data_IF_643075689198
#
_entry.id   IF_643075689198
#
_cell.length_a   1.000
_cell.length_b   1.000
_cell.length_c   1.000
_cell.angle_alpha   90.00
_cell.angle_beta   90.00
_cell.angle_gamma   90.00
#
_symmetry.space_group_name_H-M   'P 1'
#
loop_
_entity.id
_entity.type
_entity.pdbx_description
1 polymer ?
#
# COMPACT_ATOMS: atom_id res chain seq x y z
N UNK A 1 0.50 -67.32 -67.06
CA UNK A 1 -0.46 -67.05 -66.07
C UNK A 1 -0.02 -65.99 -64.84
N UNK A 2 -0.41 -65.24 -64.48
CA UNK A 2 -1.37 -64.36 -65.07
C UNK A 2 -0.66 -62.59 -64.32
N UNK A 3 -1.37 -61.32 -64.85
CA UNK A 3 -0.97 -60.43 -63.88
C UNK A 3 -1.27 -60.08 -62.93
N UNK A 4 -0.67 -59.00 -61.89
CA UNK A 4 -1.79 -57.51 -61.61
C UNK A 4 -0.59 -56.09 -60.95
N UNK A 5 -1.31 -55.41 -61.16
CA UNK A 5 -1.21 -53.86 -61.02
C UNK A 5 -1.32 -53.47 -60.04
N UNK A 6 -0.70 -52.66 -59.46
CA UNK A 6 -1.26 -51.26 -58.76
C UNK A 6 -0.47 -50.11 -58.16
N UNK A 7 0.08 -49.18 -58.70
CA UNK A 7 0.39 -47.56 -58.04
C UNK A 7 1.27 -47.40 -57.24
N UNK A 8 2.48 -46.40 -57.23
CA UNK A 8 2.11 -45.24 -57.77
C UNK A 8 2.14 -43.74 -56.51
N UNK A 9 2.78 -43.38 -56.29
CA UNK A 9 3.21 -42.14 -55.77
C UNK A 9 4.22 -41.24 -55.72
N UNK A 10 3.49 -40.18 -56.50
CA UNK A 10 4.51 -39.08 -56.92
C UNK A 10 4.49 -38.12 -55.50
N UNK A 11 6.39 -37.37 -55.56
CA UNK A 11 6.48 -37.02 -54.63
C UNK A 11 5.89 -35.63 -55.58
N UNK A 12 5.30 -34.63 -54.27
CA UNK A 12 5.21 -33.16 -54.83
C UNK A 12 5.85 -32.46 -53.13
N UNK A 13 6.70 -31.81 -54.01
CA UNK A 13 7.78 -30.78 -52.88
C UNK A 13 7.22 -29.53 -53.14
N UNK A 14 6.28 -29.56 -51.95
CA UNK A 14 5.28 -27.64 -51.72
C UNK A 14 6.79 -27.15 -50.69
N UNK A 15 7.29 -26.12 -51.33
CA UNK A 15 7.71 -24.84 -50.60
C UNK A 15 6.96 -24.18 -49.96
N UNK A 16 6.97 -24.26 -48.63
CA UNK A 16 6.36 -22.91 -47.71
C UNK A 16 6.93 -22.27 -47.54
N UNK A 17 6.56 -20.61 -47.65
CA UNK A 17 7.30 -19.73 -47.38
C UNK A 17 6.56 -18.95 -45.97
N UNK A 18 7.25 -19.38 -44.94
CA UNK A 18 7.38 -18.71 -43.51
C UNK A 18 7.26 -17.21 -43.54
N UNK A 19 5.97 -16.63 -42.87
CA UNK A 19 5.43 -15.23 -42.52
C UNK A 19 5.80 -15.21 -41.52
N UNK A 20 6.80 -14.80 -40.70
CA UNK A 20 7.15 -14.79 -39.26
C UNK A 20 6.51 -13.63 -38.90
N UNK A 21 5.09 -13.80 -38.50
CA UNK A 21 3.89 -12.54 -38.04
C UNK A 21 4.48 -12.25 -36.67
N UNK A 22 5.61 -10.78 -36.82
CA UNK A 22 6.01 -10.77 -35.44
C UNK A 22 4.54 -10.22 -34.10
N UNK A 23 4.17 -11.08 -33.23
CA UNK A 23 2.98 -10.41 -32.53
C UNK A 23 3.64 -9.96 -31.46
N UNK A 24 3.29 -8.14 -31.82
CA UNK A 24 4.03 -7.54 -30.92
C UNK A 24 2.65 -7.79 -29.96
N UNK A 25 2.97 -8.74 -28.95
CA UNK A 25 1.99 -8.16 -27.25
C UNK A 25 1.97 -6.89 -27.00
N UNK A 26 1.91 -5.43 -27.41
CA UNK A 26 1.24 -4.72 -26.57
C UNK A 26 0.30 -4.60 -25.53
N UNK A 27 0.74 -5.30 -24.55
CA UNK A 27 -0.64 -5.72 -23.53
C UNK A 27 -0.94 -4.08 -23.65
N UNK A 28 -2.65 -3.54 -23.86
CA UNK A 28 -3.21 -2.69 -23.88
C UNK A 28 -3.42 -2.71 -22.76
N UNK A 29 -3.11 -1.57 -22.22
CA UNK A 29 -3.42 -1.11 -20.68
C UNK A 29 -4.84 -0.72 -20.82
N UNK A 30 -5.87 -1.81 -20.09
CA UNK A 30 -7.13 -1.27 -19.93
C UNK A 30 -7.47 -0.36 -19.36
N UNK A 31 -8.17 0.76 -20.16
CA UNK A 31 -8.37 2.28 -19.71
C UNK A 31 -9.38 1.82 -18.68
N UNK A 32 -9.09 1.41 -17.45
CA UNK A 32 -10.21 1.84 -15.64
C UNK A 32 -10.68 2.81 -16.14
N UNK A 33 -11.85 3.11 -16.72
CA UNK A 33 -12.91 4.33 -16.93
C UNK A 33 -13.66 3.81 -15.62
N UNK A 34 -13.81 4.99 -14.99
CA UNK A 34 -14.61 4.80 -13.47
C UNK A 34 -14.63 4.59 -12.10
N UNK A 35 -12.73 4.64 -11.59
CA UNK A 35 -12.83 4.62 -10.57
C UNK A 35 -12.29 5.50 -9.91
N UNK A 36 -13.13 6.41 -8.92
CA UNK A 36 -13.00 7.80 -8.31
C UNK A 36 -12.56 6.82 -7.48
N UNK A 37 -10.60 7.50 -6.46
CA UNK A 37 -11.02 6.98 -5.31
C UNK A 37 -11.65 7.54 -4.81
N UNK A 38 -12.35 6.89 -3.15
CA UNK A 38 -12.72 7.74 -2.09
C UNK A 38 -11.69 7.62 -1.18
N UNK A 39 -10.81 7.89 -0.92
CA UNK A 39 -9.99 7.37 0.42
C UNK A 39 -10.53 8.29 1.41
N UNK A 40 -11.08 7.41 2.38
CA UNK A 40 -11.27 8.30 4.03
C UNK A 40 -9.52 8.17 4.51
N UNK A 41 -9.39 9.19 5.25
CA UNK A 41 -8.22 9.52 6.13
C UNK A 41 -6.89 9.34 5.08
N UNK A 42 -6.77 10.82 4.25
CA UNK A 42 -5.22 10.88 3.66
C UNK A 42 -4.58 11.12 4.81
N UNK A 43 -3.48 10.67 4.57
CA UNK A 43 -1.96 11.17 5.22
C UNK A 43 -1.82 12.67 4.56
N UNK A 44 -2.14 13.63 5.66
CA UNK A 44 -2.54 15.09 5.05
C UNK A 44 -0.51 15.66 5.24
N UNK A 45 -0.60 16.53 5.08
CA UNK A 45 1.35 17.29 4.46
C UNK A 45 1.16 17.89 6.46
N UNK A 46 2.50 17.13 6.92
CA UNK A 46 3.58 18.04 7.95
C UNK A 46 3.20 19.73 7.79
N UNK A 47 2.19 20.07 8.89
CA UNK A 47 2.76 21.31 8.64
C UNK A 47 3.66 22.07 9.87
N UNK A 48 4.73 22.25 9.40
CA UNK A 48 5.72 22.81 10.06
C UNK A 48 5.86 23.76 10.07
N UNK A 49 5.43 24.50 9.78
CA UNK A 49 5.36 26.46 9.56
C UNK A 49 4.74 26.79 11.54
N UNK A 50 5.47 27.19 12.53
CA UNK A 50 5.78 27.02 13.67
C UNK A 50 3.82 28.09 13.82
N UNK A 51 3.45 27.62 14.60
CA UNK A 51 2.06 28.19 14.70
C UNK A 51 0.74 27.67 13.78
N UNK A 52 1.10 26.59 13.30
CA UNK A 52 -0.34 25.83 13.26
C UNK A 52 -0.63 24.70 14.05
N UNK A 53 -1.78 25.33 14.82
CA UNK A 53 -1.66 24.07 15.62
C UNK A 53 -2.18 22.67 15.34
N UNK A 54 -1.45 21.48 15.79
CA UNK A 54 -1.86 20.69 15.82
C UNK A 54 -3.30 20.32 15.39
N UNK A 55 -3.89 20.14 14.68
CA UNK A 55 -5.42 19.46 14.33
C UNK A 55 -5.41 18.88 15.86
N UNK A 56 -6.34 19.55 16.45
CA UNK A 56 -6.84 18.72 18.08
C UNK A 56 -7.64 17.60 17.77
N UNK A 57 -7.19 16.75 18.32
CA UNK A 57 -8.32 15.67 18.12
C UNK A 57 -9.47 16.02 18.77
N UNK A 58 -10.50 15.72 17.49
CA UNK A 58 -11.96 15.78 17.67
C UNK A 58 -12.05 14.80 18.92
N UNK A 59 -12.53 15.45 20.02
CA UNK A 59 -12.82 14.88 21.49
C UNK A 59 -13.20 13.64 21.46
N UNK A 60 -14.08 13.18 19.87
CA UNK A 60 -15.30 12.37 20.18
C UNK A 60 -14.39 10.84 19.83
N UNK A 61 -14.40 9.78 20.40
CA UNK A 61 -14.36 8.57 20.32
C UNK A 61 -14.52 7.74 18.70
N UNK A 62 -13.82 6.62 17.90
CA UNK A 62 -14.40 6.48 17.11
C UNK A 62 -15.12 5.45 17.20
N UNK A 63 -16.04 5.54 16.01
CA UNK A 63 -17.81 4.70 16.18
C UNK A 63 -17.18 3.73 15.06
N UNK A 64 -18.01 2.31 15.18
CA UNK A 64 -17.61 1.01 14.20
C UNK A 64 -19.06 0.89 13.58
N UNK A 65 -18.63 1.27 12.39
CA UNK A 65 -19.59 1.34 11.08
C UNK A 65 -19.91 -0.34 10.22
N UNK A 66 -19.96 -1.22 11.10
CA UNK A 66 -20.10 -2.71 10.17
C UNK A 66 -19.78 -3.43 9.29
N UNK A 67 -18.57 -2.31 9.21
CA UNK A 67 -17.24 -3.00 7.89
C UNK A 67 -16.59 -4.44 8.55
N UNK A 68 -15.31 -4.71 7.84
CA UNK A 68 -14.47 -5.20 8.55
C UNK A 68 -13.57 -4.74 8.75
N UNK A 69 -12.31 -5.74 9.82
CA UNK A 69 -11.66 -5.17 10.24
C UNK A 69 -10.00 -6.12 10.39
N UNK A 70 -9.05 -5.79 10.26
CA UNK A 70 -8.06 -6.72 9.81
C UNK A 70 -8.02 -7.33 11.11
N UNK A 71 -8.23 -8.67 11.09
CA UNK A 71 -8.18 -9.28 12.45
C UNK A 71 -6.62 -10.23 12.48
N UNK A 72 -6.32 -10.66 11.59
CA UNK A 72 -5.35 -11.26 11.23
C UNK A 72 -4.28 -10.19 10.21
N UNK A 73 -3.60 -9.48 10.40
CA UNK A 73 -2.72 -8.31 9.29
C UNK A 73 -1.93 -9.03 8.98
N UNK A 74 -2.15 -8.71 7.21
CA UNK A 74 -1.45 -9.51 6.15
C UNK A 74 -0.69 -8.45 5.70
N UNK A 75 0.38 -7.93 5.52
CA UNK A 75 0.89 -7.08 4.77
C UNK A 75 2.01 -7.37 3.44
N UNK A 76 1.76 -7.01 2.22
CA UNK A 76 2.65 -7.19 0.96
C UNK A 76 2.73 -5.54 0.81
N UNK A 77 4.11 -5.71 0.30
CA UNK A 77 4.94 -4.30 -0.49
C UNK A 77 5.00 -5.00 -1.77
N UNK A 78 4.99 -3.90 -2.88
CA UNK A 78 4.69 -4.03 -4.16
C UNK A 78 5.52 -2.46 -4.09
N UNK A 79 7.29 -2.69 -4.56
CA UNK A 79 7.71 -1.71 -4.83
C UNK A 79 7.41 -1.57 -6.53
N UNK A 80 6.82 -0.86 -6.67
CA UNK A 80 6.81 -0.98 -8.47
C UNK A 80 6.97 -0.25 -9.59
N UNK A 81 7.81 -0.81 -10.18
CA UNK A 81 8.51 -0.45 -11.35
C UNK A 81 9.64 -0.56 -11.44
N UNK A 82 10.57 -0.95 -12.66
CA UNK A 82 11.63 -0.54 -12.63
C UNK A 82 12.61 0.42 -12.48
N UNK A 83 12.25 1.80 -12.03
CA UNK A 83 13.01 2.42 -11.01
C UNK A 83 13.61 1.95 -9.62
N UNK A 84 13.04 1.08 -9.24
CA UNK A 84 13.50 0.56 -7.99
C UNK A 84 14.48 -0.57 -7.92
N UNK A 85 15.25 -1.12 -8.89
CA UNK A 85 16.27 -1.33 -9.23
C UNK A 85 17.54 -0.26 -8.67
N UNK A 86 17.22 1.06 -8.80
CA UNK A 86 18.19 1.96 -8.05
C UNK A 86 17.61 2.23 -6.58
N UNK A 87 17.72 2.10 -5.55
CA UNK A 87 17.65 2.27 -4.06
C UNK A 87 18.80 3.02 -3.84
N UNK A 88 18.86 4.25 -3.96
CA UNK A 88 20.35 5.22 -3.43
C UNK A 88 19.76 5.57 -2.15
N UNK A 89 18.32 5.56 -1.07
CA UNK A 89 18.35 6.14 -0.27
C UNK A 89 17.67 4.88 0.47
N UNK A 90 17.70 3.95 0.23
CA UNK A 90 17.51 2.13 1.22
C UNK A 90 16.28 2.13 1.66
N UNK A 91 15.18 2.57 0.83
CA UNK A 91 13.58 2.65 1.42
C UNK A 91 13.12 1.70 0.93
N UNK A 92 13.37 0.33 0.23
CA UNK A 92 13.22 -1.12 0.08
C UNK A 92 13.27 -1.88 1.52
N UNK A 93 14.78 -1.57 2.13
CA UNK A 93 15.07 -2.19 3.24
C UNK A 93 14.41 -1.08 4.28
N UNK A 94 14.57 0.49 4.22
CA UNK A 94 13.63 0.04 5.45
C UNK A 94 12.28 -0.17 5.95
N UNK A 95 11.18 -0.07 4.51
CA UNK A 95 10.11 -0.23 4.71
C UNK A 95 9.70 -1.82 5.11
N UNK A 96 11.02 -2.71 4.49
CA UNK A 96 10.90 -3.89 4.32
C UNK A 96 11.17 -4.24 5.79
N UNK A 97 12.10 -3.53 6.48
CA UNK A 97 12.39 -3.96 7.89
C UNK A 97 11.54 -3.44 9.31
N UNK A 98 10.53 -2.01 8.48
CA UNK A 98 9.57 -1.72 9.60
C UNK A 98 8.22 -2.72 9.72
N UNK A 99 8.10 -2.83 8.41
CA UNK A 99 6.70 -4.14 8.34
C UNK A 99 6.90 -5.32 8.86
N UNK A 100 8.49 -6.41 8.83
CA UNK A 100 8.84 -6.94 9.31
C UNK A 100 8.73 -7.22 10.64
N UNK A 101 8.88 -5.83 11.36
CA UNK A 101 8.80 -5.69 12.60
C UNK A 101 7.52 -5.36 13.42
N UNK A 102 6.96 -5.06 12.45
CA UNK A 102 5.72 -5.02 13.08
C UNK A 102 4.77 -6.68 13.53
N UNK A 103 4.01 -6.28 14.19
CA UNK A 103 3.08 -7.52 15.08
C UNK A 103 3.89 -8.53 15.66
N UNK A 104 5.60 -8.08 16.18
CA UNK A 104 6.04 -9.04 17.06
C UNK A 104 6.07 -8.49 18.25
N UNK A 105 5.93 -9.42 19.24
CA UNK A 105 6.22 -9.30 20.49
C UNK A 105 6.68 -7.72 21.08
N UNK A 106 7.83 -7.33 20.35
CA UNK A 106 8.16 -5.99 20.76
C UNK A 106 7.60 -4.84 20.00
N UNK A 107 6.28 -4.88 19.54
CA UNK A 107 5.73 -4.00 18.80
C UNK A 107 4.60 -3.93 19.72
N UNK A 108 4.28 -2.85 20.64
CA UNK A 108 3.34 -2.30 21.14
C UNK A 108 2.58 -1.96 20.50
N UNK A 109 3.19 -0.92 19.43
CA UNK A 109 2.51 0.27 18.65
C UNK A 109 1.16 -0.32 18.12
N UNK A 110 1.08 -1.12 16.98
CA UNK A 110 0.18 -1.94 16.48
C UNK A 110 -0.84 -2.41 17.81
N UNK A 111 -0.08 -2.94 18.78
CA UNK A 111 -1.43 -2.97 19.73
C UNK A 111 -2.44 -2.26 20.40
N UNK A 112 -2.32 -0.85 20.24
CA UNK A 112 -3.27 0.08 20.03
C UNK A 112 -4.47 0.12 19.39
N UNK A 113 -4.45 -0.78 18.27
CA UNK A 113 -5.45 -1.52 16.95
C UNK A 113 -6.18 -2.72 17.79
N UNK A 114 -5.51 -3.18 18.52
CA UNK A 114 -6.38 -4.27 19.15
C UNK A 114 -7.92 -4.22 20.04
N UNK A 115 -7.78 -3.00 20.16
CA UNK A 115 -8.99 -2.51 21.24
C UNK A 115 -10.44 -2.50 20.21
N UNK A 116 -10.22 -2.77 18.77
CA UNK A 116 -11.35 -2.13 17.76
C UNK A 116 -11.56 -3.27 17.09
N UNK A 117 -12.73 -3.73 17.69
CA UNK A 117 -13.63 -4.98 17.33
C UNK A 117 -14.60 -4.92 16.19
N UNK A 118 -14.27 -5.85 15.12
CA UNK A 118 -15.64 -5.57 14.26
C UNK A 118 -16.01 -6.71 13.28
N UNK A 119 -16.44 -6.95 12.23
CA UNK A 119 -16.47 -8.33 11.72
C UNK A 119 -15.07 -8.33 11.08
N UNK A 120 -14.91 -9.70 11.69
CA UNK A 120 -13.68 -10.18 11.54
C UNK A 120 -13.13 -10.84 12.43
N UNK A 121 -13.87 -9.75 13.85
CA UNK A 121 -13.16 -10.20 15.02
C UNK A 121 -12.60 -8.55 15.91
N UNK A 122 -11.34 -9.30 15.87
CA UNK A 122 -10.15 -7.94 16.39
C UNK A 122 -8.52 -8.43 15.97
N UNK A 123 -7.89 -7.24 16.22
CA UNK A 123 -6.62 -7.31 15.42
C UNK A 123 -5.78 -8.19 16.35
N UNK A 124 -5.11 -9.15 15.89
CA UNK A 124 -4.00 -9.93 17.20
C UNK A 124 -3.05 -9.87 16.37
N UNK A 125 -1.82 -9.75 17.20
CA UNK A 125 -0.61 -9.71 17.07
C UNK A 125 0.30 -10.85 17.69
N UNK A 126 1.60 -11.28 17.39
CA UNK A 126 2.43 -11.82 17.91
C UNK A 126 3.36 -13.03 17.18
N UNK A 127 3.22 -11.96 15.60
CA UNK A 127 4.35 -12.76 14.81
C UNK A 127 4.12 -11.59 13.81
N UNK A 128 5.29 -11.19 12.58
CA UNK A 128 5.56 -10.59 11.35
C UNK A 128 4.23 -10.37 11.08
N UNK A 129 3.46 -9.22 10.49
CA UNK A 129 2.77 -8.76 9.51
C UNK A 129 2.91 -9.31 8.30
N UNK A 130 4.40 -8.58 7.78
CA UNK A 130 4.68 -8.75 6.71
C UNK A 130 5.20 -9.82 6.21
N UNK A 131 4.02 -10.19 4.97
CA UNK A 131 3.60 -11.67 3.93
C UNK A 131 5.09 -12.12 3.10
N UNK A 132 4.94 -10.54 2.84
CA UNK A 132 6.20 -10.77 0.93
C UNK A 132 6.38 -9.35 0.63
N UNK A 133 7.21 -9.24 -0.48
CA UNK A 133 8.03 -8.36 -1.03
C UNK A 133 8.08 -8.39 -2.19
N UNK A 134 7.45 -7.14 -3.07
CA UNK A 134 8.07 -7.89 -4.71
C UNK A 134 8.44 -6.67 -5.18
N UNK A 135 9.30 -6.57 -5.69
CA UNK A 135 9.95 -5.43 -6.92
C UNK A 135 9.52 -5.92 -8.31
N UNK A 136 8.32 -5.14 -8.69
CA UNK A 136 7.73 -5.32 -10.03
C UNK A 136 8.91 -4.28 -11.02
N UNK A 137 9.46 -5.15 -11.46
CA UNK A 137 10.34 -4.27 -12.53
C UNK A 137 10.15 -4.91 -14.28
N UNK A 138 8.92 -5.27 -14.20
CA UNK A 138 8.21 -6.10 -15.51
C UNK A 138 8.69 -4.76 -16.68
N UNK A 139 8.18 -3.28 -15.76
CA UNK A 139 7.89 -2.18 -16.68
C UNK A 139 8.52 -0.83 -15.60
N UNK A 140 8.52 0.42 -16.34
CA UNK A 140 8.40 1.80 -15.35
C UNK A 140 7.13 2.05 -14.57
N UNK A 141 7.08 2.51 -13.04
CA UNK A 141 5.48 2.92 -12.86
C UNK A 141 5.83 4.04 -13.66
N UNK A 142 4.32 3.99 -14.00
CA UNK A 142 3.85 5.73 -14.55
C UNK A 142 3.94 6.67 -13.81
N UNK A 143 4.34 7.85 -15.03
CA UNK A 143 5.16 9.14 -14.07
C UNK A 143 3.88 9.70 -13.42
N UNK A 144 2.18 9.56 -13.87
CA UNK A 144 1.47 9.95 -12.87
C UNK A 144 0.21 8.86 -13.38
N UNK A 145 0.32 7.91 -12.40
CA UNK A 145 -0.46 6.68 -12.41
C UNK A 145 -1.94 7.17 -11.62
N UNK A 146 -3.05 6.90 -12.34
CA UNK A 146 -4.18 7.32 -11.33
C UNK A 146 -4.53 5.88 -10.78
N UNK A 147 -5.38 6.44 -9.52
CA UNK A 147 -5.54 5.31 -8.78
C UNK A 147 -5.90 4.50 -8.83
N UNK A 148 -6.60 3.80 -9.96
CA UNK A 148 -7.53 2.99 -10.54
C UNK A 148 -6.28 2.05 -10.95
N UNK A 149 -5.03 2.87 -11.61
CA UNK A 149 -3.89 1.81 -12.35
C UNK A 149 -2.92 1.34 -10.86
N UNK A 150 -3.07 1.84 -10.01
CA UNK A 150 -2.40 1.85 -8.15
C UNK A 150 -2.87 0.46 -7.72
N UNK A 151 -4.63 0.45 -7.63
CA UNK A 151 -5.44 -0.10 -7.40
C UNK A 151 -5.23 -1.99 -8.17
N UNK A 152 -4.65 -1.68 -9.27
CA UNK A 152 -4.65 -2.67 -10.57
C UNK A 152 -3.30 -3.07 -10.20
N UNK A 153 -2.00 -2.57 -10.06
CA UNK A 153 -1.23 -3.24 -9.66
C UNK A 153 -1.11 -3.54 -8.77
N UNK A 154 -1.93 -3.50 -6.97
CA UNK A 154 -2.58 -3.91 -5.79
C UNK A 154 -2.81 -5.54 -6.15
N UNK A 155 -3.60 -5.55 -7.30
CA UNK A 155 -4.29 -6.83 -7.71
C UNK A 155 -2.77 -7.88 -8.20
N UNK A 156 -2.14 -7.23 -9.18
CA UNK A 156 -0.92 -7.80 -9.63
C UNK A 156 0.09 -8.40 -8.45
N UNK A 157 0.31 -7.63 -7.52
CA UNK A 157 0.90 -8.04 -6.35
C UNK A 157 0.07 -9.35 -5.65
N UNK A 158 -1.56 -9.03 -5.53
CA UNK A 158 -2.07 -10.28 -5.16
C UNK A 158 -1.76 -11.17 -5.63
N UNK A 159 -1.56 -11.87 -7.11
CA UNK A 159 -1.21 -12.28 -8.03
C UNK A 159 0.35 -13.24 -7.84
N UNK A 160 0.92 -12.31 -8.10
CA UNK A 160 2.75 -12.42 -7.45
C UNK A 160 2.83 -13.35 -6.35
N UNK A 161 2.12 -13.00 -5.08
CA UNK A 161 2.02 -13.57 -3.96
C UNK A 161 1.63 -14.55 -3.98
N UNK A 162 0.86 -14.89 -4.65
CA UNK A 162 -0.36 -16.06 -4.66
C UNK A 162 -1.14 -16.03 -3.44
N UNK A 163 -1.49 -14.55 -2.90
CA UNK A 163 -2.47 -14.53 -1.37
C UNK A 163 -3.74 -14.69 -1.64
N UNK A 164 -4.18 -15.06 -0.76
CA UNK A 164 -5.80 -15.13 -0.96
C UNK A 164 -6.26 -13.72 -0.71
N UNK A 165 -7.17 -13.34 -1.65
CA UNK A 165 -8.37 -12.29 -1.63
C UNK A 165 -9.08 -12.01 0.02
N UNK A 166 -8.76 -11.12 0.67
CA UNK A 166 -9.06 -11.01 2.23
C UNK A 166 -9.29 -9.66 2.34
N UNK A 167 -9.69 -9.25 3.38
CA UNK A 167 -9.96 -8.12 4.21
C UNK A 167 -8.98 -7.99 5.07
N UNK A 168 -8.42 -8.98 5.18
CA UNK A 168 -6.97 -9.15 6.10
C UNK A 168 -5.50 -8.85 5.79
N UNK A 169 -5.98 -8.67 3.88
CA UNK A 169 -4.87 -8.14 3.21
C UNK A 169 -4.52 -6.69 3.71
N UNK A 170 -3.24 -6.01 3.33
CA UNK A 170 -2.86 -4.48 3.30
C UNK A 170 -1.67 -4.54 1.90
N UNK A 171 -2.45 -4.29 1.07
CA UNK A 171 -1.22 -4.37 0.07
C UNK A 171 -0.66 -2.76 -0.54
N UNK A 172 0.47 -2.78 -0.01
CA UNK A 172 0.97 -1.54 -0.01
C UNK A 172 1.99 -1.56 -1.33
N UNK A 173 1.10 -0.30 -2.27
CA UNK A 173 1.87 -0.12 -3.90
C UNK A 173 2.82 1.55 -3.65
N UNK A 174 4.25 0.72 -3.69
CA UNK A 174 5.11 1.79 -3.29
C UNK A 174 6.06 2.24 -4.65
N UNK A 175 5.27 3.85 -4.70
CA UNK A 175 5.83 4.08 -6.12
C UNK A 175 6.56 5.22 -6.01
N UNK A 176 7.93 4.88 -7.24
CA UNK A 176 8.85 5.56 -7.05
C UNK A 176 9.51 6.53 -7.55
N UNK A 177 11.35 7.18 -6.63
CA UNK A 177 11.35 8.32 -6.77
C UNK A 177 10.71 9.48 -8.34
N UNK A 178 10.77 10.46 -8.38
CA UNK A 178 10.19 11.57 -9.50
C UNK A 178 9.25 11.27 -10.08
N UNK A 179 8.12 10.36 -9.50
CA UNK A 179 6.46 9.93 -10.29
C UNK A 179 5.63 10.86 -9.36
N UNK A 180 4.33 10.62 -8.91
CA UNK A 180 2.92 11.52 -9.15
C UNK A 180 2.17 10.64 -8.92
N UNK A 181 1.88 9.49 -8.19
CA UNK A 181 0.70 8.46 -8.14
C UNK A 181 -0.29 9.42 -7.62
N UNK A 182 -1.09 9.19 -8.40
CA UNK A 182 -2.67 9.63 -8.18
C UNK A 182 -2.27 11.54 -7.83
N UNK A 183 -1.31 12.31 -8.41
CA UNK A 183 -0.73 13.04 -8.08
C UNK A 183 -0.50 13.93 -7.38
N UNK A 184 0.22 13.09 -6.15
CA UNK A 184 1.20 13.10 -5.44
C UNK A 184 2.64 14.11 -5.62
N UNK A 185 2.37 15.51 -4.70
CA UNK A 185 3.38 16.27 -5.01
C UNK A 185 2.82 17.39 -6.14
N UNK A 186 1.78 17.26 -6.92
CA UNK A 186 1.03 18.12 -7.48
C UNK A 186 0.39 19.40 -6.75
N UNK A 187 0.28 20.61 -7.77
CA UNK A 187 -0.32 21.48 -7.05
C UNK A 187 -1.84 21.34 -6.70
N UNK A 188 -2.23 21.51 -5.54
CA UNK A 188 -3.39 21.13 -4.97
C UNK A 188 -4.05 19.38 -4.38
N UNK A 189 -3.06 18.98 -4.33
CA UNK A 189 -2.95 17.30 -3.99
C UNK A 189 -1.41 17.55 -2.43
N UNK A 190 -2.30 18.14 -1.32
CA UNK A 190 -1.69 18.35 -0.05
C UNK A 190 -1.59 17.21 0.90
N UNK A 191 -0.84 15.72 0.13
CA UNK A 191 -1.38 14.75 1.51
C UNK A 191 -0.13 13.81 0.69
N UNK A 192 0.21 12.81 1.49
CA UNK A 192 1.46 11.98 1.63
C UNK A 192 1.25 10.78 1.15
N UNK A 193 -0.23 10.13 1.63
CA UNK A 193 -0.63 8.72 1.23
C UNK A 193 -1.86 8.65 1.17
N UNK A 194 -2.37 7.41 0.89
CA UNK A 194 -3.72 6.89 1.32
C UNK A 194 -4.46 5.89 1.09
N UNK A 195 -5.00 4.82 2.00
CA UNK A 195 -5.64 3.69 1.49
C UNK A 195 -6.93 3.64 1.21
N UNK A 196 -7.27 2.56 0.23
CA UNK A 196 -8.55 2.46 -0.11
C UNK A 196 -8.82 1.07 -0.52
N UNK A 197 -10.14 0.59 -1.26
CA UNK A 197 -10.45 -0.53 -1.77
C UNK A 197 -10.40 -0.43 -3.21
N UNK A 198 -9.76 -1.48 -3.99
CA UNK A 198 -9.86 -1.96 -5.45
C UNK A 198 -10.19 -3.37 -5.79
N UNK A 199 -11.77 -3.09 -6.42
CA UNK A 199 -12.61 -4.80 -6.24
C UNK A 199 -12.16 -5.46 -5.35
N UNK A 200 -12.46 -4.96 -3.91
CA UNK A 200 -12.44 -5.76 -2.57
C UNK A 200 -10.98 -6.43 -1.83
N UNK A 201 -10.44 -5.58 -2.57
CA UNK A 201 -9.16 -5.98 -2.40
C UNK A 201 -8.33 -4.53 -1.73
N UNK A 202 -8.22 -4.80 -0.12
CA UNK A 202 -7.68 -3.51 0.29
C UNK A 202 -6.10 -3.23 0.25
N UNK A 203 -5.70 -2.28 -0.14
CA UNK A 203 -4.21 -1.38 -0.90
C UNK A 203 -4.10 -0.36 -0.40
N UNK A 204 -2.83 0.56 -0.29
CA UNK A 204 -2.30 1.37 0.37
C UNK A 204 -1.59 2.42 -1.11
N UNK A 205 -1.85 3.25 -1.56
CA UNK A 205 -1.12 4.27 -2.43
C UNK A 205 -0.01 5.20 -1.25
N UNK A 206 1.66 4.58 -1.75
CA UNK A 206 2.40 4.69 -0.98
C UNK A 206 3.64 5.82 -2.02
N UNK A 207 3.51 7.15 -2.18
CA UNK A 207 4.18 7.78 -2.98
C UNK A 207 5.91 7.81 -2.43
N UNK A 208 6.87 8.00 -3.33
CA UNK A 208 7.85 8.30 -2.31
C UNK A 208 8.07 9.52 -1.95
N UNK A 209 7.51 9.74 -0.54
CA UNK A 209 7.28 10.75 0.38
C UNK A 209 8.55 11.77 0.29
N UNK A 210 9.61 11.08 0.37
CA UNK A 210 10.94 11.72 0.54
C UNK A 210 11.22 12.84 -0.31
N UNK A 211 10.32 12.85 -1.66
CA UNK A 211 10.36 13.92 -2.37
C UNK A 211 9.36 15.05 -2.35
N UNK A 212 8.43 15.51 -1.00
CA UNK A 212 8.20 16.30 -0.34
C UNK A 212 9.38 16.84 0.94
N UNK A 213 9.98 15.57 1.55
CA UNK A 213 10.68 16.49 2.69
C UNK A 213 10.29 16.21 3.53
N UNK A 214 10.38 17.45 4.25
CA UNK A 214 9.48 17.35 5.53
C UNK A 214 8.23 17.36 5.53
N UNK A 215 7.40 17.94 4.47
CA UNK A 215 6.22 17.96 4.47
C UNK A 215 5.69 16.59 4.89
N UNK A 216 6.23 15.72 4.27
CA UNK A 216 5.68 14.38 4.46
C UNK A 216 7.38 13.95 5.12
N UNK A 217 7.12 14.46 6.63
CA UNK A 217 7.99 13.53 7.47
C UNK A 217 9.28 13.44 7.62
N UNK A 218 10.14 13.59 6.21
CA UNK A 218 11.78 13.47 6.39
C UNK A 218 12.46 13.92 7.53
N UNK A 219 13.23 13.24 8.31
CA UNK A 219 13.93 14.19 9.60
C UNK A 219 13.02 14.57 10.48
N UNK A 220 12.30 14.55 10.70
CA UNK A 220 11.42 15.19 11.46
C UNK A 220 11.61 14.33 12.76
N UNK A 221 11.96 13.31 13.23
CA UNK A 221 12.60 12.45 14.65
C UNK A 221 14.00 12.61 14.70
N UNK A 222 14.29 11.31 13.67
CA UNK A 222 15.57 11.06 13.84
C UNK A 222 16.93 10.45 12.37
N UNK A 223 15.74 10.59 11.18
CA UNK A 223 16.61 10.70 10.29
C UNK A 223 15.52 10.69 8.57
N UNK A 224 16.59 10.92 7.79
CA UNK A 224 15.51 11.18 6.43
C UNK A 224 14.65 10.51 6.06
N UNK A 225 14.73 8.97 6.27
CA UNK A 225 13.76 7.84 6.66
C UNK A 225 12.12 8.23 6.78
N UNK A 226 12.64 9.14 8.18
CA UNK A 226 11.14 9.14 9.06
C UNK A 226 9.87 9.20 8.35
N UNK A 227 9.69 9.87 7.24
CA UNK A 227 8.51 10.05 6.66
C UNK A 227 7.98 8.82 6.21
N UNK A 228 8.65 7.80 5.71
CA UNK A 228 8.38 6.51 5.42
C UNK A 228 7.48 5.68 6.34
N UNK A 229 7.84 5.77 7.37
CA UNK A 229 7.64 4.56 8.19
C UNK A 229 6.18 5.32 9.05
N UNK A 230 6.43 7.06 9.28
CA UNK A 230 5.42 8.09 10.13
C UNK A 230 4.22 7.57 9.14
N UNK A 231 4.59 7.70 7.84
CA UNK A 231 3.11 7.79 6.39
C UNK A 231 2.40 6.25 6.42
N UNK A 232 3.64 5.47 6.00
CA UNK A 232 2.96 3.89 6.11
C UNK A 232 2.23 3.88 7.45
N UNK A 233 3.37 3.82 8.31
CA UNK A 233 2.19 4.06 9.48
C UNK A 233 0.84 3.95 9.62
N UNK A 234 0.56 5.47 9.67
CA UNK A 234 -0.54 5.85 9.55
C UNK A 234 -1.30 5.56 8.95
N UNK A 235 -1.29 4.88 7.75
CA UNK A 235 -2.36 4.53 6.32
C UNK A 235 -2.05 2.96 6.77
N UNK A 236 -1.19 2.20 7.53
CA UNK A 236 -1.16 0.75 8.12
C UNK A 236 -2.44 0.83 9.39
N UNK A 237 -2.29 1.45 10.27
CA UNK A 237 -2.92 1.70 11.44
C UNK A 237 -4.53 1.84 11.35
N UNK A 238 -4.86 2.83 9.99
CA UNK A 238 -6.01 3.13 10.03
C UNK A 238 -6.70 1.60 9.04
N UNK A 239 -5.77 0.75 7.87
CA UNK A 239 -6.21 0.20 7.09
C UNK A 239 -6.47 -1.31 7.95
N UNK A 240 -6.05 -1.25 9.06
CA UNK A 240 -6.19 -2.51 10.30
C UNK A 240 -7.31 -2.60 10.97
N UNK A 241 -8.22 -1.33 11.13
CA UNK A 241 -9.55 -1.07 11.78
C UNK A 241 -10.89 -0.55 10.67
N UNK A 242 -10.01 -0.26 9.55
CA UNK A 242 -10.90 0.11 8.16
C UNK A 242 -10.17 -0.34 7.31
N UNK A 243 -10.23 -1.55 7.04
CA UNK A 243 -9.72 -2.15 5.22
C UNK A 243 -10.59 -1.74 4.20
N UNK A 244 -11.45 -1.56 4.23
CA UNK A 244 -12.54 -1.63 3.35
C UNK A 244 -13.48 0.15 3.82
N UNK A 245 -12.57 1.21 3.82
CA UNK A 245 -13.29 2.26 3.97
C UNK A 245 -14.33 3.02 3.11
N UNK A 246 -15.23 3.77 3.67
CA UNK A 246 -14.86 4.03 5.10
C UNK A 246 -16.31 3.22 5.93
N UNK A 247 -16.39 2.12 6.53
CA UNK A 247 -17.12 1.03 6.47
C UNK A 247 -16.44 0.42 8.52
N UNK A 248 -15.45 0.64 8.38
CA UNK A 248 -14.49 -0.05 9.75
C UNK A 248 -15.12 1.33 11.07
N UNK A 249 -13.89 1.81 11.43
CA UNK A 249 -13.85 2.40 12.71
C UNK A 249 -13.67 4.00 11.92
N UNK A 250 -14.36 4.96 12.08
CA UNK A 250 -14.15 5.97 11.86
C UNK A 250 -15.10 6.80 12.72
N UNK A 251 -14.35 8.47 13.50
CA UNK A 251 -15.34 9.40 14.37
C UNK A 251 -16.57 9.54 13.63
N UNK A 252 -17.41 10.68 14.23
CA UNK A 252 -18.47 10.99 13.40
C UNK A 252 -18.27 12.42 12.71
N UNK A 253 -17.06 12.66 12.06
CA UNK A 253 -16.75 13.47 11.46
C UNK A 253 -15.83 13.03 10.33
N UNK A 254 -15.50 11.21 9.93
CA UNK A 254 -14.84 10.58 9.35
C UNK A 254 -13.59 10.90 9.53
N UNK A 255 -12.99 11.14 10.51
CA UNK A 255 -11.49 10.94 11.07
C UNK A 255 -11.36 9.14 11.52
N UNK A 256 -10.04 8.14 11.25
CA UNK A 256 -9.92 7.78 11.71
C UNK A 256 -8.94 7.26 12.64
N UNK A 257 -8.28 5.72 12.82
CA UNK A 257 -7.50 6.34 14.21
C UNK A 257 -6.17 7.22 14.44
N UNK A 258 -5.47 6.85 12.87
CA UNK A 258 -4.42 7.87 12.70
C UNK A 258 -4.63 9.17 12.28
N UNK A 259 -5.69 9.53 11.73
CA UNK A 259 -5.62 10.81 11.01
C UNK A 259 -6.09 11.63 12.25
N UNK A 260 -6.64 11.22 13.49
CA UNK A 260 -6.69 11.99 14.86
C UNK A 260 -5.38 12.04 15.73
N UNK A 261 -4.31 11.77 15.38
CA UNK A 261 -2.66 11.47 15.45
C UNK A 261 -1.96 12.30 14.98
N UNK A 262 -2.38 12.58 13.32
CA UNK A 262 -1.52 12.77 12.51
C UNK A 262 -0.41 13.72 13.04
N UNK A 263 0.56 13.80 13.07
CA UNK A 263 1.65 14.65 13.67
C UNK A 263 2.10 14.96 14.64
N UNK A 264 1.37 14.37 15.71
CA UNK A 264 1.42 14.63 16.63
C UNK A 264 1.94 13.75 17.63
N UNK A 265 2.91 14.52 18.69
CA UNK A 265 4.04 13.66 19.39
C UNK A 265 4.58 12.48 18.91
N UNK A 266 5.11 13.21 17.70
CA UNK A 266 6.06 12.27 16.71
C UNK A 266 7.10 11.46 17.62
N UNK A 267 7.36 9.81 17.81
CA UNK A 267 8.59 9.57 18.41
C UNK A 267 9.17 8.11 17.76
N UNK A 268 10.09 7.48 18.34
CA UNK A 268 10.05 6.56 18.06
C UNK A 268 10.21 5.24 18.99
N UNK A 269 9.30 4.12 18.11
CA UNK A 269 9.28 2.81 18.16
C UNK A 269 10.56 1.49 18.27
N UNK A 270 11.06 1.12 19.06
CA UNK A 270 11.77 0.26 19.20
C UNK A 270 11.27 -1.64 18.37
N UNK A 271 11.85 -2.13 16.95
CA UNK A 271 11.31 -3.24 17.07
C UNK A 271 12.63 -3.98 16.27
N UNK A 272 12.41 -5.33 16.82
CA UNK A 272 13.91 -6.59 16.67
C UNK A 272 14.52 -6.49 15.22
N UNK A 273 13.75 -4.86 14.45
CA UNK A 273 14.33 -4.89 13.05
C UNK A 273 14.98 -3.71 12.68
N UNK A 274 14.86 -3.12 13.92
CA UNK A 274 15.24 -1.19 13.87
C UNK A 274 14.50 -0.33 14.97
N UNK A 275 15.03 0.70 14.62
CA UNK A 275 13.76 1.71 15.30
C UNK A 275 13.40 2.65 14.39
N UNK A 276 12.35 2.68 14.29
CA UNK A 276 11.60 3.49 13.11
C UNK A 276 10.67 4.40 14.20
N UNK A 277 10.90 6.31 13.16
CA UNK A 277 9.77 7.25 13.42
C UNK A 277 8.00 6.83 13.44
N UNK A 278 7.35 7.17 14.23
CA UNK A 278 6.18 6.96 13.77
C UNK A 278 5.05 8.12 14.72
N UNK A 279 4.25 8.20 14.32
CA UNK A 279 2.85 9.09 15.05
C UNK A 279 2.14 7.81 16.25
N UNK A 280 1.42 8.47 17.36
CA UNK A 280 0.44 7.44 17.67
C UNK A 280 -0.35 7.48 17.36
N UNK A 281 -1.00 6.70 17.73
CA UNK A 281 -2.60 6.42 16.81
C UNK A 281 -3.70 6.59 18.20
N UNK A 282 -5.20 6.42 17.93
CA UNK A 282 -6.38 7.22 18.56
C UNK A 282 -6.38 6.03 19.20
N UNK A 283 -6.58 5.83 21.08
CA UNK A 283 -7.55 4.98 21.61
C UNK A 283 -8.67 5.20 22.29
N UNK A 284 -9.37 4.50 21.77
CA UNK A 284 -11.01 4.71 22.76
C UNK A 284 -11.09 4.70 24.04
N UNK A 285 -10.09 3.39 24.05
CA UNK A 285 -9.79 3.47 25.82
C UNK A 285 -9.16 4.37 26.89
N UNK A 286 -8.02 4.92 26.13
CA UNK A 286 -7.64 5.98 26.78
C UNK A 286 -8.11 7.69 26.28
N UNK A 287 -9.18 7.42 25.29
CA UNK A 287 -9.65 8.68 24.57
C UNK A 287 -8.76 9.58 24.16
N UNK A 288 -7.55 9.21 23.59
CA UNK A 288 -6.18 9.63 23.24
C UNK A 288 -5.83 9.49 22.25
N UNK A 289 -4.67 9.78 21.89
CA UNK A 289 -3.33 9.29 21.25
C UNK A 289 -2.24 8.46 22.00
N UNK A 290 -1.88 6.99 21.63
CA UNK A 290 -1.34 6.05 22.46
C UNK A 290 -0.51 5.46 20.96
N UNK A 291 0.22 5.05 21.97
CA UNK A 291 1.35 3.74 21.25
C UNK A 291 2.45 4.82 21.43
#
# INVERSE_FOLDING_TARGET
MPLRRRLGTVAIVGAALGVALVAGTGLASAKTTGYQPNPHGYTTFHDTRAGAAAVKPASNDLLYHGGFIQDHVAVYLVFWGKQWTGDRNGVQTYLTNFFKGLGQPADHWSTVTSQYTGKGGHPVFGTSVLKGVWVDNGANAPSQATAGQIGGEAQRGLTHFKATKGHNISMIVVSPHGVHPDGFGTPNHGWCAWHDSFNGLPFTNMPYVLDLGSSCGASSVRSRLDGFSIVAGHEYSEAVTDPMPASGWVDSRGAENADKCAWMHLHTISLATGTFAVQPTWSNKVHGCAG
#
